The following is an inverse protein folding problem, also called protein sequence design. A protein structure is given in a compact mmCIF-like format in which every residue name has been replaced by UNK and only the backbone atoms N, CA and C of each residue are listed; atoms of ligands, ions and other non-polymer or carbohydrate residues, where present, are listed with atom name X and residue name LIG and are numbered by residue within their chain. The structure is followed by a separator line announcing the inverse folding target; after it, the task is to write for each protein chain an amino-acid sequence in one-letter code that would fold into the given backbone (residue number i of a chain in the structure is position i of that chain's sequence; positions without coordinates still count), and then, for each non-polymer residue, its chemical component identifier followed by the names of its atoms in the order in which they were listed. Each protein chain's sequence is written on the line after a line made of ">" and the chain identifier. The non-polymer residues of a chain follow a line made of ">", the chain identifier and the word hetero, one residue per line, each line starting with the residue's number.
data_IF_027827619633
#
_entry.id   IF_027827619633
#
_cell.length_a   1.000
_cell.length_b   1.000
_cell.length_c   1.000
_cell.angle_alpha   90.00
_cell.angle_beta   90.00
_cell.angle_gamma   90.00
#
_symmetry.space_group_name_H-M   'P 1'
#
loop_
_entity.id
_entity.type
_entity.pdbx_description
1 polymer ?
#
# COMPACT_ATOMS: atom_id res chain seq x y z
N UNK A 1 22.49 1.57 6.00
CA UNK A 1 21.46 1.05 7.23
C UNK A 1 21.95 -0.18 7.92
N UNK A 2 21.93 -1.21 7.28
CA UNK A 2 22.50 -2.48 8.32
C UNK A 2 23.93 -2.03 9.11
N UNK A 3 24.62 -1.45 8.69
CA UNK A 3 25.68 -0.81 9.86
C UNK A 3 25.18 0.31 10.63
N UNK A 4 23.95 0.94 10.12
CA UNK A 4 24.04 2.09 11.34
C UNK A 4 22.22 1.28 11.88
N UNK A 5 22.31 0.61 12.06
CA UNK A 5 20.70 -0.21 12.62
C UNK A 5 21.00 -1.69 13.11
N UNK A 6 22.79 -2.05 13.38
CA UNK A 6 23.06 -2.99 14.15
C UNK A 6 22.72 -4.50 13.67
N UNK A 7 23.46 -5.44 13.78
CA UNK A 7 22.73 -6.87 14.09
C UNK A 7 21.17 -7.16 13.87
N UNK A 8 20.74 -6.37 15.01
CA UNK A 8 19.25 -6.57 15.03
C UNK A 8 18.50 -5.96 14.03
N UNK A 9 18.72 -5.62 12.62
CA UNK A 9 17.96 -5.88 11.35
C UNK A 9 18.02 -7.52 10.80
N UNK A 10 18.71 -7.69 11.15
CA UNK A 10 18.64 -9.26 10.65
C UNK A 10 17.46 -9.93 11.13
N UNK A 11 17.50 -9.68 12.92
CA UNK A 11 16.10 -10.20 13.08
C UNK A 11 15.10 -9.68 12.51
N UNK A 12 14.95 -8.92 12.27
CA UNK A 12 13.78 -8.17 11.70
C UNK A 12 13.01 -8.82 10.60
N UNK A 13 13.69 -10.08 9.76
CA UNK A 13 13.55 -11.07 8.95
C UNK A 13 12.03 -11.72 9.62
N UNK A 14 12.44 -12.32 10.49
CA UNK A 14 11.53 -13.13 11.40
C UNK A 14 10.05 -12.10 11.38
N UNK A 15 9.80 -10.88 11.49
CA UNK A 15 8.47 -10.22 11.78
C UNK A 15 8.38 -9.97 10.36
N UNK A 16 9.47 -9.60 9.33
CA UNK A 16 8.89 -9.20 8.11
C UNK A 16 8.19 -10.65 7.57
N UNK A 17 8.47 -12.10 7.56
CA UNK A 17 8.26 -13.29 7.22
C UNK A 17 6.91 -13.00 8.10
N UNK A 18 6.36 -12.83 9.30
CA UNK A 18 5.47 -13.22 9.80
C UNK A 18 4.40 -12.14 9.08
N UNK A 19 4.40 -11.05 9.11
CA UNK A 19 3.72 -9.89 8.54
C UNK A 19 3.79 -9.95 6.99
N UNK A 20 4.44 -9.16 6.76
CA UNK A 20 4.48 -9.28 5.00
C UNK A 20 4.52 -10.49 4.10
N UNK A 21 5.09 -11.97 5.05
CA UNK A 21 4.86 -13.01 4.48
C UNK A 21 3.53 -14.08 4.61
N UNK A 22 2.52 -13.30 5.70
CA UNK A 22 1.23 -13.69 6.11
C UNK A 22 0.52 -13.27 4.83
N UNK A 23 0.85 -11.67 5.10
CA UNK A 23 -0.38 -11.20 4.19
C UNK A 23 0.20 -11.44 3.05
N UNK A 24 1.13 -11.45 2.24
CA UNK A 24 1.33 -12.24 0.61
C UNK A 24 0.56 -13.61 0.63
N UNK A 25 0.91 -14.17 1.41
CA UNK A 25 -0.47 -15.51 1.35
C UNK A 25 -1.63 -15.46 1.45
N UNK A 26 -2.04 -14.66 2.56
CA UNK A 26 -3.62 -14.33 2.36
C UNK A 26 -4.15 -13.79 1.45
N UNK A 27 -3.01 -12.36 0.92
CA UNK A 27 -3.86 -12.12 -0.36
C UNK A 27 -3.72 -13.06 -1.57
N UNK A 28 -2.90 -14.21 -1.65
CA UNK A 28 -2.64 -14.63 -2.62
C UNK A 28 -4.00 -16.06 -2.65
N UNK A 29 -4.51 -16.35 -0.96
CA UNK A 29 -5.46 -17.15 -1.02
C UNK A 29 -7.41 -16.10 -0.87
N UNK A 30 -7.21 -14.56 -1.93
CA UNK A 30 -8.02 -14.12 -2.64
C UNK A 30 -7.72 -13.95 -3.66
N UNK A 31 -6.45 -14.54 -4.39
CA UNK A 31 -6.39 -13.92 -5.79
C UNK A 31 -7.63 -13.32 -7.01
N UNK A 32 -8.79 -13.91 -6.88
CA UNK A 32 -9.98 -13.54 -7.32
C UNK A 32 -10.89 -12.14 -6.78
N UNK A 33 -10.14 -11.71 -5.82
CA UNK A 33 -10.71 -10.49 -5.44
C UNK A 33 -9.23 -9.50 -5.79
N UNK A 34 -8.16 -9.83 -5.94
CA UNK A 34 -6.93 -8.57 -6.22
C UNK A 34 -6.27 -9.13 -7.78
N UNK A 35 -7.68 -8.66 -8.31
CA UNK A 35 -6.94 -8.84 -10.16
C UNK A 35 -5.96 -7.84 -10.07
N UNK A 36 -5.27 -8.04 -11.31
CA UNK A 36 -4.36 -7.57 -11.96
C UNK A 36 -4.83 -5.61 -12.04
N UNK A 37 -5.87 -5.27 -12.27
CA UNK A 37 -6.80 -4.51 -12.63
C UNK A 37 -6.70 -3.16 -10.92
N UNK A 38 -7.73 -4.46 -10.06
CA UNK A 38 -7.82 -3.88 -8.36
C UNK A 38 -5.76 -3.71 -8.20
N UNK A 39 -5.46 -4.29 -8.35
CA UNK A 39 -4.29 -3.98 -7.91
C UNK A 39 -3.32 -3.00 -8.96
N UNK A 40 -3.86 -2.22 -9.65
CA UNK A 40 -3.38 -1.29 -10.59
C UNK A 40 -3.89 0.19 -9.67
N UNK A 41 -4.74 -0.05 -9.27
CA UNK A 41 -5.83 0.74 -8.69
C UNK A 41 -5.26 1.17 -7.40
N UNK A 42 -5.12 0.31 -6.66
CA UNK A 42 -4.60 0.22 -5.69
C UNK A 42 -3.38 0.77 -5.59
N UNK A 43 -2.43 0.01 -5.96
CA UNK A 43 -0.65 0.97 -6.19
C UNK A 43 -0.95 2.20 -6.92
N UNK A 44 -1.45 3.09 -8.04
CA UNK A 44 -1.84 4.33 -8.14
C UNK A 44 -2.33 4.90 -7.24
N UNK A 45 -3.02 4.56 -6.51
CA UNK A 45 -3.75 5.81 -5.16
C UNK A 45 -2.53 5.78 -4.61
N UNK A 46 -2.26 4.54 -3.63
CA UNK A 46 -0.98 4.67 -2.63
C UNK A 46 0.02 5.34 -3.04
N UNK A 47 0.59 5.17 -4.53
CA UNK A 47 1.79 6.17 -4.96
C UNK A 47 1.46 7.81 -4.80
N UNK A 48 -0.05 7.94 -5.09
CA UNK A 48 -0.31 9.46 -4.88
C UNK A 48 -0.16 10.15 -3.78
N UNK A 49 -0.58 8.66 -2.42
CA UNK A 49 -0.44 9.03 -1.17
C UNK A 49 1.09 9.09 -0.67
N UNK A 50 2.03 8.12 -1.26
CA UNK A 50 3.51 8.35 -0.76
C UNK A 50 3.82 9.55 -1.39
N UNK A 51 3.75 10.03 -2.38
CA UNK A 51 3.90 11.17 -3.07
C UNK A 51 3.22 12.38 -1.90
N UNK A 52 1.76 12.55 -1.62
CA UNK A 52 1.45 13.40 -0.69
C UNK A 52 2.23 13.39 0.95
N UNK A 53 2.47 11.98 1.20
CA UNK A 53 3.35 12.04 2.72
C UNK A 53 4.76 13.11 1.85
N UNK A 54 5.33 12.14 0.99
CA UNK A 54 6.91 12.94 1.06
C UNK A 54 6.56 14.75 0.58
N UNK A 55 6.14 14.75 0.08
CA UNK A 55 5.55 16.22 -0.40
C UNK A 55 5.46 17.17 1.48
N UNK A 56 4.93 16.42 2.47
CA UNK A 56 4.49 16.97 3.81
C UNK A 56 6.01 16.65 4.47
N UNK A 57 6.74 15.70 4.20
CA UNK A 57 8.09 15.63 5.03
C UNK A 57 9.05 16.51 4.40
N UNK A 58 9.18 17.16 3.15
CA UNK A 58 10.10 18.09 2.59
C UNK A 58 8.89 19.69 3.02
N UNK A 59 8.41 19.73 4.21
CA UNK A 59 7.38 20.94 4.54
C UNK A 59 6.97 21.56 3.31
N UNK A 60 7.23 21.15 2.00
CA UNK A 60 6.53 22.20 0.74
C UNK A 60 5.15 22.39 0.99
N UNK A 61 4.30 21.27 1.65
CA UNK A 61 2.80 21.53 1.64
C UNK A 61 2.11 20.46 3.04
N UNK A 62 1.80 21.29 3.59
CA UNK A 62 1.06 20.24 4.65
C UNK A 62 -0.71 19.18 4.09
N UNK A 63 -0.04 18.17 3.25
CA UNK A 63 -1.46 17.62 3.23
C UNK A 63 -1.53 16.70 4.41
N UNK A 64 -3.12 16.50 4.30
CA UNK A 64 -3.45 15.60 5.53
C UNK A 64 -3.75 14.30 4.67
N UNK A 65 -2.55 13.74 4.52
CA UNK A 65 -2.69 12.11 3.69
C UNK A 65 -3.51 11.25 4.67
N UNK A 66 -3.52 11.08 6.21
CA UNK A 66 -4.55 10.49 6.86
C UNK A 66 -6.25 10.60 6.28
N UNK A 67 -6.77 11.92 5.98
CA UNK A 67 -7.68 11.61 5.11
C UNK A 67 -7.89 11.21 4.24
N UNK A 68 -6.88 11.14 3.43
CA UNK A 68 -6.99 10.60 2.08
C UNK A 68 -6.99 9.32 1.57
N UNK A 69 -6.70 8.58 3.21
CA UNK A 69 -6.48 6.93 3.32
C UNK A 69 -8.19 6.42 2.73
N UNK A 70 -9.03 6.40 2.84
CA UNK A 70 -10.18 5.78 2.40
C UNK A 70 -10.39 6.08 0.98
N UNK A 71 -9.31 6.75 -0.03
CA UNK A 71 -9.27 6.56 -1.52
C UNK A 71 -8.94 5.60 -1.70
N UNK A 72 -7.82 4.71 -0.94
CA UNK A 72 -7.45 3.43 -1.04
C UNK A 72 -8.40 2.43 -1.30
N UNK A 73 -9.66 2.84 -0.89
CA UNK A 73 -10.91 1.59 -1.04
C UNK A 73 -11.53 1.88 -1.56
N UNK A 74 -11.63 3.37 -2.00
CA UNK A 74 -13.03 3.82 -2.79
C UNK A 74 -12.21 3.73 -4.23
N UNK A 75 -11.17 4.04 -4.38
CA UNK A 75 -10.09 4.16 -6.00
C UNK A 75 -11.07 2.26 -6.38
N UNK A 76 -10.15 1.13 -5.48
CA UNK A 76 -10.56 0.26 -6.27
C UNK A 76 -12.30 -0.06 -6.81
N UNK A 77 -12.99 0.74 -5.97
CA UNK A 77 -14.24 0.13 -5.76
C UNK A 77 -15.19 0.69 -7.19
N UNK A 78 -14.90 2.53 -7.01
CA UNK A 78 -15.06 2.69 -8.45
C UNK A 78 -14.59 2.82 -9.58
N UNK A 79 -13.60 2.00 -9.71
CA UNK A 79 -12.99 0.84 -11.06
C UNK A 79 -13.62 -0.31 -11.16
N UNK A 80 -14.20 -1.06 -9.82
CA UNK A 80 -14.75 -2.25 -10.37
C UNK A 80 -15.63 -2.02 -10.50
N UNK A 81 -16.78 -1.08 -10.25
CA UNK A 81 -18.19 -0.33 -10.19
C UNK A 81 -18.22 -0.06 -11.96
N UNK A 82 -17.40 0.80 -12.48
CA UNK A 82 -17.16 0.96 -13.53
C UNK A 82 -17.26 0.33 -15.02
N UNK A 83 -16.21 -1.03 -14.36
CA UNK A 83 -15.95 -2.20 -15.17
C UNK A 83 -17.31 -3.17 -15.15
N UNK A 84 -18.43 -3.05 -13.97
CA UNK A 84 -19.27 -3.95 -13.75
C UNK A 84 -20.24 -2.94 -14.69
N UNK A 85 -20.28 -1.97 -15.03
CA UNK A 85 -21.47 -1.44 -15.57
C UNK A 85 -21.19 -1.22 -17.33
N UNK A 86 -20.18 -1.54 -17.78
CA UNK A 86 -19.86 -1.68 -19.50
C UNK A 86 -19.54 -2.97 -19.26
#
# INVERSE_FOLDING_TARGET
>A
LASALGWGVGFSVITILVYQGGLALGAASLADVFTPVTIAAITAVGGVLILGIGLRLLELRRIRVGNLLPALVLGPLAFALLEALG
#
